data_IF_918910777775
#
_entry.id   IF_918910777775
#
_cell.length_a   1.000
_cell.length_b   1.000
_cell.length_c   1.000
_cell.angle_alpha   90.00
_cell.angle_beta   90.00
_cell.angle_gamma   90.00
#
_symmetry.space_group_name_H-M   'P 1'
#
loop_
_entity.id
_entity.type
_entity.pdbx_description
1 polymer ?
#
# COMPACT_ATOMS: atom_id res chain seq x y z
N UNK A 1 9.11 -8.26 -0.13
CA UNK A 1 7.01 -8.66 -0.05
C UNK A 1 6.33 -8.32 -1.85
N UNK A 2 5.85 -9.49 -1.69
CA UNK A 2 4.90 -9.26 -2.94
C UNK A 2 3.80 -8.77 -2.51
N UNK A 3 3.11 -7.80 -3.33
CA UNK A 3 2.13 -6.97 -3.35
C UNK A 3 0.80 -8.28 -2.54
N UNK A 4 0.82 -9.26 -3.30
CA UNK A 4 -0.12 -10.39 -2.70
C UNK A 4 0.50 -10.31 -1.12
N UNK A 5 1.55 -10.84 -0.27
CA UNK A 5 1.93 -10.47 0.83
C UNK A 5 1.01 -9.32 1.04
N UNK A 6 1.44 -8.01 1.01
CA UNK A 6 0.50 -7.11 1.66
C UNK A 6 -0.70 -7.01 1.65
N UNK A 7 -1.49 -7.54 1.03
CA UNK A 7 -3.00 -7.56 0.99
C UNK A 7 -3.61 -8.52 2.10
N UNK A 8 -3.01 -9.55 1.77
CA UNK A 8 -3.27 -10.82 2.65
C UNK A 8 -2.76 -10.22 4.27
N UNK A 9 -1.57 -9.31 4.63
CA UNK A 9 -1.10 -8.82 5.50
C UNK A 9 -2.63 -7.37 5.92
N UNK A 10 -3.18 -7.15 4.94
CA UNK A 10 -4.16 -6.09 4.95
C UNK A 10 -5.37 -6.50 5.68
N UNK A 11 -6.06 -7.56 5.04
CA UNK A 11 -6.81 -8.12 5.22
C UNK A 11 -7.09 -8.83 6.52
N UNK A 12 -6.37 -10.05 7.49
CA UNK A 12 -5.79 -9.75 8.85
C UNK A 12 -5.98 -8.93 10.14
N UNK A 13 -5.39 -7.58 9.24
CA UNK A 13 -6.07 -6.79 10.31
C UNK A 13 -7.41 -5.87 10.41
N UNK A 14 -7.95 -5.81 9.21
CA UNK A 14 -9.12 -5.59 8.56
C UNK A 14 -9.81 -6.24 7.87
N UNK A 15 -10.95 -7.33 7.94
CA UNK A 15 -11.37 -7.93 6.83
C UNK A 15 -12.21 -7.72 6.10
N UNK A 16 -12.51 -6.17 6.46
CA UNK A 16 -13.83 -5.46 5.53
C UNK A 16 -13.03 -3.80 4.86
N UNK A 17 -12.07 -4.34 4.33
CA UNK A 17 -11.42 -2.83 4.20
C UNK A 17 -10.81 -3.25 3.06
N UNK A 18 -11.10 -2.04 1.93
CA UNK A 18 -11.27 -2.11 0.68
C UNK A 18 -9.01 -1.40 0.44
N UNK A 19 -8.31 -2.33 -0.59
CA UNK A 19 -7.27 -1.86 -0.74
C UNK A 19 -7.15 -1.56 -2.47
N UNK A 20 -7.29 0.09 -2.53
CA UNK A 20 -6.99 0.60 -3.37
C UNK A 20 -5.53 0.46 -4.65
N UNK A 21 -4.82 0.07 -5.25
CA UNK A 21 -3.49 0.44 -6.32
C UNK A 21 -4.19 1.36 -7.53
N UNK A 22 -3.94 2.37 -7.51
CA UNK A 22 -3.72 3.27 -8.53
C UNK A 22 -2.05 3.44 -9.06
N UNK A 23 -2.63 3.72 -10.40
CA UNK A 23 -0.78 3.94 -11.10
C UNK A 23 -1.63 5.74 -11.40
N UNK A 24 -0.48 6.57 -11.50
CA UNK A 24 -0.76 8.25 -11.82
C UNK A 24 0.37 8.26 -13.16
N UNK A 25 -0.10 7.84 -14.29
CA UNK A 25 0.66 7.79 -15.51
C UNK A 25 1.56 9.24 -15.75
N UNK A 26 0.92 10.52 -15.16
CA UNK A 26 1.84 12.13 -15.21
C UNK A 26 2.46 12.18 -14.04
N UNK A 27 2.55 11.48 -12.82
CA UNK A 27 3.59 11.12 -11.71
C UNK A 27 4.64 10.57 -11.94
N UNK A 28 3.89 9.25 -12.77
CA UNK A 28 4.76 7.44 -12.74
C UNK A 28 4.96 7.46 -11.42
N UNK A 29 3.88 7.17 -10.42
CA UNK A 29 3.82 6.91 -8.82
C UNK A 29 2.59 5.89 -9.08
N UNK A 30 2.72 5.09 -7.85
CA UNK A 30 2.10 4.27 -7.68
C UNK A 30 1.41 4.33 -6.27
N UNK A 31 0.08 4.66 -6.27
CA UNK A 31 -0.47 4.67 -5.00
C UNK A 31 -1.46 3.97 -4.03
N UNK A 32 -1.38 3.61 -3.35
CA UNK A 32 -1.71 2.61 -2.37
C UNK A 32 -2.42 3.13 -1.93
N UNK A 33 -3.69 3.15 -1.46
CA UNK A 33 -4.89 3.50 -0.76
C UNK A 33 -5.68 2.55 0.05
N UNK A 34 -5.85 2.57 1.65
CA UNK A 34 -6.53 1.45 2.52
C UNK A 34 -7.48 2.32 2.89
N UNK A 35 -9.34 1.37 2.62
CA UNK A 35 -10.04 2.62 3.46
C UNK A 35 -10.79 1.32 4.37
N UNK A 36 -11.66 1.95 5.40
CA UNK A 36 -12.70 1.08 6.22
C UNK A 36 -13.52 1.98 6.87
N UNK A 37 -14.88 1.61 6.70
CA UNK A 37 -15.62 2.36 7.14
C UNK A 37 -15.93 4.01 6.45
N UNK A 38 -16.40 5.27 6.56
CA UNK A 38 -16.47 6.17 6.01
C UNK A 38 -15.45 7.32 5.97
N UNK A 39 -14.20 6.75 7.10
CA UNK A 39 -12.81 7.71 7.09
C UNK A 39 -11.93 6.25 6.56
N UNK A 40 -11.32 7.64 5.51
CA UNK A 40 -9.85 7.38 4.88
C UNK A 40 -8.75 7.13 5.78
N UNK A 41 -8.42 6.09 6.65
CA UNK A 41 -7.34 5.91 7.20
C UNK A 41 -5.91 5.40 7.00
N UNK A 42 -5.50 5.21 5.55
CA UNK A 42 -4.30 5.34 4.86
C UNK A 42 -4.32 5.57 3.52
N UNK A 43 -3.09 6.08 3.03
CA UNK A 43 -2.88 6.47 1.59
C UNK A 43 -0.95 6.57 1.74
N UNK A 44 -0.40 5.94 0.84
CA UNK A 44 1.13 6.16 0.42
C UNK A 44 1.35 6.17 -1.17
N UNK A 45 1.99 6.96 -1.54
CA UNK A 45 2.53 6.70 -2.98
C UNK A 45 4.20 6.35 -2.65
N UNK A 46 4.69 5.74 -3.83
CA UNK A 46 5.67 5.44 -4.15
C UNK A 46 6.07 5.84 -5.60
N UNK A 47 7.39 6.28 -6.34
CA UNK A 47 7.36 6.57 -7.68
C UNK A 47 7.75 5.36 -8.25
N UNK A 48 7.45 5.15 -9.47
CA UNK A 48 7.46 3.50 -10.37
C UNK A 48 9.05 3.55 -10.60
N UNK A 49 9.85 4.02 -11.17
CA UNK A 49 11.51 4.31 -10.65
C UNK A 49 12.10 3.43 -9.04
N UNK A 50 11.28 3.42 -8.53
CA UNK A 50 11.96 2.58 -7.13
C UNK A 50 11.16 1.95 -6.17
N UNK A 51 9.90 1.53 -7.40
CA UNK A 51 9.87 -0.42 -7.74
C UNK A 51 10.73 -0.99 -8.55
N UNK A 52 11.84 -0.38 -9.28
CA UNK A 52 12.57 -1.22 -10.07
C UNK A 52 13.58 -1.99 -8.80
N UNK A 53 13.62 -1.53 -7.91
CA UNK A 53 14.46 -1.73 -6.06
C UNK A 53 14.13 -2.14 -5.55
N UNK A 54 14.07 -3.74 -4.97
CA UNK A 54 13.47 -4.84 -4.81
C UNK A 54 13.46 -4.22 -3.07
N UNK A 55 14.63 -3.79 -2.34
CA UNK A 55 14.85 -2.87 -1.51
C UNK A 55 13.43 -1.87 -1.02
N UNK A 56 13.43 -0.97 -2.17
CA UNK A 56 12.40 0.28 -1.72
C UNK A 56 11.02 -0.38 -2.00
N UNK A 57 10.62 -1.64 -2.62
CA UNK A 57 9.83 -2.49 -2.77
C UNK A 57 9.04 -2.36 -1.52
N UNK A 58 10.43 -3.42 -0.70
CA UNK A 58 10.23 -4.22 0.52
C UNK A 58 9.77 -3.27 1.39
N UNK A 59 10.56 -1.93 1.50
CA UNK A 59 10.89 -0.78 2.92
C UNK A 59 9.37 0.01 2.41
N UNK A 60 8.45 0.29 1.59
CA UNK A 60 7.41 0.93 1.15
C UNK A 60 6.53 0.06 1.75
N UNK A 61 5.87 -1.60 1.46
CA UNK A 61 5.02 -2.65 1.80
C UNK A 61 5.17 -2.58 3.07
N UNK A 62 6.12 -2.82 4.01
CA UNK A 62 6.88 -2.65 5.39
C UNK A 62 5.95 -1.44 6.45
N UNK A 63 6.28 -0.20 5.69
CA UNK A 63 5.99 1.06 6.36
C UNK A 63 4.24 1.06 6.10
N UNK A 64 3.80 0.63 4.60
CA UNK A 64 2.42 0.42 4.86
C UNK A 64 1.94 -0.43 5.54
N UNK A 65 2.30 -1.59 5.93
CA UNK A 65 1.61 -2.44 7.03
C UNK A 65 2.02 -2.14 8.41
N UNK A 66 2.78 -1.03 8.77
CA UNK A 66 3.38 -0.68 10.12
C UNK A 66 2.09 -0.11 10.65
N UNK A 67 1.60 1.09 9.36
CA UNK A 67 0.72 2.17 9.81
C UNK A 67 -0.55 1.51 9.83
N UNK A 68 -0.79 0.36 9.18
CA UNK A 68 -1.82 -0.39 9.60
C UNK A 68 -2.38 -0.94 10.90
N UNK A 69 -1.59 -0.94 11.35
CA UNK A 69 -1.57 -1.75 13.06
C UNK A 69 -1.26 -0.52 14.24
N UNK A 70 -1.75 0.52 13.42
CA UNK A 70 -1.28 1.96 14.55
C UNK A 70 -3.14 2.27 14.91
#
# INVERSE_FOLDING_TARGET
MEISDFIFGAQQVKPDALVTLQIDPVKSSLLVQWCWGSDKDFSRSILLKELNYDEAVNVFFAHCKAAMTR
#
